data_IF_353657926468
#
_entry.id   IF_353657926468
#
_cell.length_a   1.000
_cell.length_b   1.000
_cell.length_c   1.000
_cell.angle_alpha   90.00
_cell.angle_beta   90.00
_cell.angle_gamma   90.00
#
_symmetry.space_group_name_H-M   'P 1'
#
loop_
_entity.id
_entity.type
_entity.pdbx_description
1 polymer ?
#
# COMPACT_ATOMS: atom_id res chain seq x y z
N UNK A 1 4.28 -16.38 21.29
CA UNK A 1 5.08 -15.45 20.29
C UNK A 1 4.34 -16.55 18.60
N UNK A 2 4.67 -17.80 18.59
CA UNK A 2 4.50 -18.23 17.11
C UNK A 2 3.24 -18.66 16.98
N UNK A 3 2.16 -19.02 18.21
CA UNK A 3 0.90 -19.83 17.94
C UNK A 3 0.00 -18.18 17.21
N UNK A 4 0.23 -17.04 17.25
CA UNK A 4 -0.39 -15.95 16.99
C UNK A 4 0.04 -15.59 15.54
N UNK A 5 0.65 -16.05 14.77
CA UNK A 5 1.70 -15.72 13.49
C UNK A 5 0.59 -17.08 12.80
N UNK A 6 1.14 -17.96 13.27
CA UNK A 6 0.71 -19.71 12.91
C UNK A 6 -0.51 -19.20 12.39
N UNK A 7 -1.37 -18.52 13.56
CA UNK A 7 -3.26 -18.80 13.09
C UNK A 7 -3.33 -17.78 12.19
N UNK A 8 -2.71 -16.71 12.25
CA UNK A 8 -3.23 -15.10 11.49
C UNK A 8 -2.83 -15.71 9.79
N UNK A 9 -1.62 -16.67 9.47
CA UNK A 9 -1.36 -17.19 7.96
C UNK A 9 -2.05 -17.99 7.74
N UNK A 10 -2.26 -19.00 8.84
CA UNK A 10 -3.49 -19.83 8.24
C UNK A 10 -4.71 -19.34 8.08
N UNK A 11 -5.37 -18.26 8.53
CA UNK A 11 -6.30 -17.75 8.59
C UNK A 11 -6.64 -16.74 6.90
N UNK A 12 -5.15 -16.03 7.12
CA UNK A 12 -5.17 -15.42 5.17
C UNK A 12 -5.01 -16.45 3.99
N UNK A 13 -4.00 -17.17 4.88
CA UNK A 13 -4.09 -18.57 3.68
C UNK A 13 -5.57 -19.19 3.28
N UNK A 14 -6.85 -19.52 4.71
CA UNK A 14 -8.14 -19.55 4.08
C UNK A 14 -8.58 -18.63 3.20
N UNK A 15 -8.59 -17.13 3.82
CA UNK A 15 -8.80 -15.96 3.15
C UNK A 15 -8.50 -15.80 1.25
N UNK A 16 -7.59 -16.16 0.91
CA UNK A 16 -7.19 -15.94 -0.54
C UNK A 16 -7.57 -17.38 -1.39
N UNK A 17 -7.27 -18.42 -0.59
CA UNK A 17 -8.13 -19.88 -1.40
C UNK A 17 -9.70 -19.81 -0.92
N UNK A 18 -10.11 -18.39 -0.79
CA UNK A 18 -11.36 -18.34 -0.59
C UNK A 18 -12.57 -19.87 0.30
N UNK A 19 -11.67 -20.27 0.98
CA UNK A 19 -12.91 -21.04 1.92
C UNK A 19 -13.05 -20.40 2.79
N UNK A 20 -12.83 -19.00 3.21
CA UNK A 20 -13.47 -17.58 4.11
C UNK A 20 -13.41 -17.03 3.68
N UNK A 21 -14.55 -15.99 3.95
CA UNK A 21 -14.84 -14.57 3.13
C UNK A 21 -14.46 -13.57 4.32
N UNK A 22 -14.14 -12.63 3.54
CA UNK A 22 -13.35 -11.36 3.89
C UNK A 22 -14.37 -10.45 5.22
N UNK A 23 -15.70 -10.72 5.59
CA UNK A 23 -16.45 -10.62 6.98
C UNK A 23 -16.05 -11.70 8.10
N UNK A 24 -16.13 -12.87 7.14
CA UNK A 24 -15.87 -14.02 8.22
C UNK A 24 -14.13 -13.38 9.02
N UNK A 25 -13.39 -13.81 8.63
CA UNK A 25 -12.04 -13.40 8.60
C UNK A 25 -12.05 -11.91 9.68
N UNK A 26 -12.65 -10.71 9.21
CA UNK A 26 -12.79 -9.83 9.67
C UNK A 26 -13.40 -9.64 11.15
N UNK A 27 -14.51 -10.67 11.66
CA UNK A 27 -15.04 -10.92 12.74
C UNK A 27 -14.52 -11.61 13.79
N UNK A 28 -13.26 -12.79 12.97
CA UNK A 28 -12.84 -13.91 13.89
C UNK A 28 -11.77 -12.91 14.30
N UNK A 29 -10.92 -12.10 13.58
CA UNK A 29 -9.68 -11.52 13.91
C UNK A 29 -10.56 -10.17 15.69
N UNK A 30 -11.41 -9.63 15.03
CA UNK A 30 -12.02 -8.64 15.85
C UNK A 30 -12.76 -9.37 17.45
N UNK A 31 -12.87 -10.33 17.55
CA UNK A 31 -13.17 -11.52 18.51
C UNK A 31 -11.94 -11.66 19.26
N UNK A 32 -10.82 -12.27 18.46
CA UNK A 32 -9.95 -12.58 18.79
C UNK A 32 -9.24 -11.57 19.74
N UNK A 33 -8.65 -10.40 19.05
CA UNK A 33 -8.58 -9.43 19.67
C UNK A 33 -9.26 -8.94 21.18
N UNK A 34 -10.65 -8.71 20.99
CA UNK A 34 -11.28 -8.62 21.88
C UNK A 34 -11.16 -9.53 23.00
N UNK A 35 -11.02 -10.93 22.80
CA UNK A 35 -10.64 -11.85 23.91
C UNK A 35 -9.20 -11.43 24.78
N UNK A 36 -8.42 -11.03 23.60
CA UNK A 36 -7.04 -10.49 24.53
C UNK A 36 -6.99 -9.41 25.19
N UNK A 37 -7.84 -8.35 24.82
CA UNK A 37 -8.16 -7.12 25.72
C UNK A 37 -9.10 -6.94 26.98
N UNK A 38 -10.07 -8.29 26.55
CA UNK A 38 -10.48 -8.12 28.36
C UNK A 38 -9.57 -8.77 29.48
N UNK A 39 -9.92 -7.78 30.54
CA UNK A 39 -8.66 -8.42 31.70
C UNK A 39 -9.77 -9.41 32.29
N UNK A 40 -8.55 -10.47 32.32
CA UNK A 40 -8.94 -11.65 33.06
C UNK A 40 -8.85 -11.14 34.68
N UNK A 41 -9.74 -11.16 35.15
CA UNK A 41 -9.76 -10.65 36.44
C UNK A 41 -9.41 -11.05 37.52
N UNK A 42 -8.44 -12.60 37.72
CA UNK A 42 -8.23 -13.09 38.45
C UNK A 42 -6.70 -13.46 38.46
N UNK A 43 -6.09 -13.00 37.18
CA UNK A 43 -4.75 -13.63 36.90
C UNK A 43 -4.19 -12.70 36.18
N UNK A 44 -3.05 -11.25 36.61
CA UNK A 44 -2.18 -10.93 35.84
C UNK A 44 -0.87 -11.35 35.80
N UNK A 45 -0.36 -11.54 34.04
CA UNK A 45 0.32 -11.06 33.17
C UNK A 45 -0.25 -10.12 32.63
N UNK A 46 1.05 -8.68 32.48
CA UNK A 46 0.56 -7.80 31.49
C UNK A 46 0.17 -7.88 30.48
N UNK A 47 -1.17 -6.88 30.40
CA UNK A 47 -2.18 -7.12 29.23
C UNK A 47 -1.26 -7.40 27.69
N UNK A 48 -1.90 -8.48 27.44
CA UNK A 48 -1.02 -8.62 25.98
C UNK A 48 -1.22 -7.20 25.01
N UNK A 49 -0.01 -6.51 24.73
CA UNK A 49 -0.21 -5.64 23.84
C UNK A 49 -1.01 -6.24 22.63
N UNK A 50 -1.97 -5.22 21.82
CA UNK A 50 -2.77 -5.64 20.70
C UNK A 50 -1.94 -5.76 19.85
N UNK A 51 -1.19 -4.69 19.91
CA UNK A 51 0.38 -4.61 19.03
C UNK A 51 1.35 -5.90 18.69
N UNK A 52 1.35 -6.71 19.86
CA UNK A 52 1.82 -8.35 19.20
C UNK A 52 1.10 -9.20 18.44
N UNK A 53 0.24 -8.85 18.32
CA UNK A 53 -0.96 -9.33 16.94
C UNK A 53 -1.61 -8.42 15.93
N UNK A 54 -1.75 -6.95 16.07
CA UNK A 54 -1.78 -6.23 15.03
C UNK A 54 -0.38 -6.15 14.53
N UNK A 55 0.73 -5.81 14.49
CA UNK A 55 1.93 -6.08 13.82
C UNK A 55 2.12 -6.90 12.74
N UNK A 56 1.73 -8.15 13.52
CA UNK A 56 2.35 -9.69 12.45
C UNK A 56 1.23 -9.73 11.28
N UNK A 57 -0.10 -9.35 12.02
CA UNK A 57 -1.29 -9.81 10.82
C UNK A 57 -0.38 -8.67 9.80
N UNK A 58 -0.50 -7.36 9.97
CA UNK A 58 -0.04 -6.19 8.59
C UNK A 58 1.02 -6.76 8.28
N UNK A 59 2.00 -7.23 8.90
CA UNK A 59 3.44 -8.14 7.80
C UNK A 59 2.79 -9.11 7.16
N UNK A 60 1.86 -10.29 7.73
CA UNK A 60 1.62 -11.15 6.84
C UNK A 60 0.80 -10.75 5.75
N UNK A 61 -0.27 -9.86 5.80
CA UNK A 61 -1.18 -9.63 5.26
C UNK A 61 -0.29 -8.44 3.84
N UNK A 62 0.81 -7.85 4.27
CA UNK A 62 1.76 -6.96 3.47
C UNK A 62 2.45 -7.83 1.74
N UNK A 63 2.91 -9.27 3.17
CA UNK A 63 3.36 -10.02 2.28
C UNK A 63 2.29 -11.00 1.27
N UNK A 64 1.19 -11.29 1.54
CA UNK A 64 0.36 -12.01 0.37
C UNK A 64 0.07 -10.82 -0.19
N UNK A 65 -0.28 -9.45 -0.18
CA UNK A 65 -0.77 -7.86 -1.28
C UNK A 65 0.46 -8.59 -2.26
N UNK A 66 1.78 -8.56 -2.26
CA UNK A 66 2.97 -8.72 -3.03
C UNK A 66 2.78 -10.31 -3.99
N UNK A 67 2.23 -11.04 -3.20
CA UNK A 67 2.27 -12.41 -3.70
C UNK A 67 1.22 -12.97 -5.05
N UNK A 68 0.07 -11.51 -5.03
CA UNK A 68 -0.62 -12.23 -5.83
C UNK A 68 -1.26 -11.23 -7.00
N UNK A 69 -0.62 -11.32 -7.97
CA UNK A 69 -1.02 -10.25 -9.27
C UNK A 69 -2.50 -9.25 -8.94
N UNK A 70 -1.97 -8.23 -9.86
CA UNK A 70 -2.85 -7.60 -9.73
C UNK A 70 -4.28 -8.04 -9.48
N UNK A 71 -5.25 -7.14 -9.19
CA UNK A 71 -6.73 -7.80 -9.28
C UNK A 71 -7.09 -9.52 -9.52
N UNK A 72 -5.83 -10.15 -8.62
CA UNK A 72 -6.56 -11.31 -8.42
C UNK A 72 -7.08 -11.58 -7.30
N UNK A 73 -7.98 -13.00 -7.44
CA UNK A 73 -9.12 -12.54 -6.72
C UNK A 73 -8.77 -12.85 -4.40
N UNK A 74 -7.54 -13.25 -5.06
CA UNK A 74 -6.85 -13.14 -3.85
C UNK A 74 -6.06 -11.77 -3.14
N UNK A 75 -5.93 -11.41 -3.90
CA UNK A 75 -5.40 -9.78 -3.75
C UNK A 75 -6.92 -8.81 -3.62
N UNK A 76 -7.97 -9.37 -4.14
CA UNK A 76 -9.28 -8.42 -4.06
C UNK A 76 -10.21 -9.00 -2.73
N UNK A 77 -9.53 -10.19 -2.38
CA UNK A 77 -10.40 -10.49 -0.92
C UNK A 77 -9.30 -10.07 0.28
N UNK A 78 -7.75 -9.55 -0.04
CA UNK A 78 -6.97 -9.21 1.32
C UNK A 78 -7.62 -7.57 1.03
N UNK A 79 -7.83 -6.83 0.00
CA UNK A 79 -8.05 -5.41 -0.01
C UNK A 79 -10.12 -5.19 0.58
N UNK A 80 -10.58 -6.53 0.12
CA UNK A 80 -12.11 -6.49 0.88
C UNK A 80 -11.99 -6.86 2.37
N UNK A 81 -11.26 -7.44 3.05
CA UNK A 81 -10.93 -7.41 4.34
C UNK A 81 -10.05 -6.34 4.98
N UNK A 82 -9.63 -5.59 4.50
CA UNK A 82 -9.41 -4.27 5.11
C UNK A 82 -10.58 -3.48 5.12
N UNK A 83 -10.89 -3.01 3.77
CA UNK A 83 -12.13 -2.29 4.16
C UNK A 83 -13.20 -2.97 5.08
N UNK A 84 -13.66 -4.32 5.45
CA UNK A 84 -14.69 -4.66 6.49
C UNK A 84 -13.78 -4.64 7.94
N UNK A 85 -12.39 -4.72 8.06
CA UNK A 85 -11.81 -3.93 9.04
C UNK A 85 -11.88 -3.29 9.32
N UNK A 86 -12.23 -1.78 8.61
CA UNK A 86 -12.77 -0.43 9.01
C UNK A 86 -14.27 -0.15 9.06
N UNK A 87 -14.94 -1.10 8.67
CA UNK A 87 -15.87 -0.98 8.55
C UNK A 87 -16.88 -1.41 10.38
N UNK A 88 -15.97 -1.89 11.28
CA UNK A 88 -16.45 -2.94 12.32
C UNK A 88 -16.40 -1.62 12.91
N UNK A 89 -17.26 -2.04 14.10
CA UNK A 89 -17.01 -1.14 15.64
C UNK A 89 -16.27 -1.01 15.75
N UNK A 90 -15.82 0.40 16.42
CA UNK A 90 -14.53 0.34 17.21
C UNK A 90 -14.38 0.35 18.49
N UNK A 91 -13.06 0.00 18.99
CA UNK A 91 -13.27 -0.73 20.18
C UNK A 91 -12.07 0.50 20.74
N UNK A 92 -12.76 0.48 22.42
CA UNK A 92 -11.63 0.77 23.51
C UNK A 92 -10.65 -0.05 23.72
N UNK A 93 -9.33 0.44 23.60
CA UNK A 93 -7.93 -0.03 23.56
C UNK A 93 -7.57 0.99 24.74
N UNK A 94 -6.21 0.08 25.65
CA UNK A 94 -5.67 0.91 26.97
C UNK A 94 -4.32 1.26 25.89
N UNK A 95 -4.19 2.46 25.76
CA UNK A 95 -2.80 2.89 25.00
C UNK A 95 -2.06 3.18 26.16
N UNK A 96 -1.32 2.28 26.37
CA UNK A 96 0.45 2.74 27.09
C UNK A 96 0.24 3.09 28.33
N UNK A 97 -0.99 2.87 29.18
CA UNK A 97 -1.03 3.42 30.50
C UNK A 97 -0.97 2.41 31.22
N UNK A 98 0.07 2.32 32.94
CA UNK A 98 0.01 0.71 33.60
C UNK A 98 -1.59 0.87 34.55
N UNK A 99 -1.67 0.19 35.00
CA UNK A 99 -3.15 0.21 35.79
C UNK A 99 -3.37 1.21 36.50
N UNK A 100 -2.30 1.99 37.62
CA UNK A 100 -2.26 2.99 38.09
C UNK A 100 -2.78 4.20 37.50
N UNK A 101 -2.47 4.04 36.16
CA UNK A 101 -2.67 5.40 35.55
C UNK A 101 -4.10 5.31 34.63
N UNK A 102 -4.66 3.72 34.88
CA UNK A 102 -5.74 4.07 33.92
C UNK A 102 -6.79 4.49 35.00
N UNK A 103 -7.02 5.34 36.14
CA UNK A 103 -8.20 5.49 36.78
C UNK A 103 -8.61 7.46 36.69
N UNK A 104 -7.52 7.61 36.31
CA UNK A 104 -7.25 9.07 36.18
C UNK A 104 -7.92 9.65 34.91
N UNK A 105 -7.41 8.96 33.38
CA UNK A 105 -7.86 9.18 32.25
C UNK A 105 -9.17 8.47 31.03
N UNK A 106 -9.89 9.61 30.48
CA UNK A 106 -11.05 8.91 30.44
C UNK A 106 -10.13 8.04 28.77
N UNK A 107 -10.65 7.01 28.51
CA UNK A 107 -10.32 6.03 27.37
C UNK A 107 -10.47 6.34 26.52
N UNK A 108 -9.21 6.78 25.40
CA UNK A 108 -9.48 6.96 24.19
C UNK A 108 -9.98 5.61 23.53
N UNK A 109 -11.47 5.74 22.92
CA UNK A 109 -11.77 5.02 22.03
C UNK A 109 -10.92 4.87 20.53
N UNK A 110 -10.42 4.06 19.91
CA UNK A 110 -9.50 4.14 19.07
C UNK A 110 -9.89 2.94 17.84
N UNK A 111 -9.51 3.61 16.67
CA UNK A 111 -9.76 2.17 15.75
C UNK A 111 -8.20 0.99 15.68
N UNK A 112 -8.88 0.20 16.27
CA UNK A 112 -7.49 -1.07 16.44
C UNK A 112 -6.97 -1.60 15.24
N UNK A 113 -7.78 -1.30 14.15
CA UNK A 113 -7.00 -1.09 12.65
C UNK A 113 -6.77 -0.10 11.96
N UNK A 114 -6.65 1.04 12.56
CA UNK A 114 -5.88 2.26 12.28
C UNK A 114 -4.67 1.98 11.58
N UNK A 115 -4.47 1.26 10.43
CA UNK A 115 -3.66 0.88 9.67
C UNK A 115 -2.06 1.47 9.84
N UNK A 116 -1.18 1.06 10.36
CA UNK A 116 0.03 0.93 10.32
C UNK A 116 0.67 0.83 8.81
N UNK A 117 0.68 2.36 8.51
CA UNK A 117 1.35 1.93 6.84
C UNK A 117 2.88 1.51 7.00
N UNK A 118 3.81 2.10 7.88
CA UNK A 118 4.93 0.97 8.48
C UNK A 118 5.16 0.22 8.12
N UNK A 119 4.05 -0.72 8.96
CA UNK A 119 4.31 -2.19 8.29
C UNK A 119 4.51 -2.59 7.29
N UNK A 120 4.31 -1.66 6.01
CA UNK A 120 4.42 -2.46 4.72
C UNK A 120 5.72 -1.51 4.33
N UNK A 121 6.44 -0.72 4.89
CA UNK A 121 7.58 -0.03 4.80
C UNK A 121 8.39 -1.55 4.42
N UNK A 122 8.13 -2.32 5.81
CA UNK A 122 9.42 -2.98 6.48
C UNK A 122 9.47 -4.22 5.00
N UNK A 123 8.24 -4.85 4.43
CA UNK A 123 8.30 -5.33 3.48
C UNK A 123 8.75 -4.61 1.73
N UNK A 124 8.57 -3.78 1.99
CA UNK A 124 9.53 -3.48 0.99
C UNK A 124 11.25 -3.31 0.20
N UNK A 125 11.77 -3.78 1.44
CA UNK A 125 13.26 -4.27 1.31
C UNK A 125 13.23 -5.96 0.70
N UNK A 126 12.00 -6.49 0.72
CA UNK A 126 11.64 -8.25 0.08
C UNK A 126 11.22 -7.94 -1.50
N UNK A 127 10.52 -6.99 -1.66
CA UNK A 127 9.84 -7.14 -3.03
C UNK A 127 10.68 -6.89 -4.44
N UNK A 128 11.36 -6.32 -4.57
CA UNK A 128 12.83 -6.18 -5.53
C UNK A 128 12.70 -7.13 -6.55
N UNK A 129 12.22 -8.22 -6.61
CA UNK A 129 11.58 -9.36 -7.32
C UNK A 129 10.74 -8.24 -8.37
N UNK A 130 10.96 -8.21 -9.67
CA UNK A 130 10.38 -7.56 -10.73
C UNK A 130 8.82 -8.22 -10.90
N UNK A 131 8.26 -8.86 -10.34
CA UNK A 131 6.91 -9.96 -10.42
C UNK A 131 6.12 -9.31 -9.01
N UNK A 132 6.83 -9.14 -8.02
CA UNK A 132 6.45 -8.66 -7.20
C UNK A 132 6.21 -7.48 -6.27
N UNK A 133 7.06 -6.08 -6.92
CA UNK A 133 7.18 -4.94 -6.86
C UNK A 133 5.82 -4.57 -7.42
N UNK A 134 5.21 -4.93 -8.57
CA UNK A 134 4.29 -4.64 -9.50
C UNK A 134 3.05 -5.40 -8.82
N UNK A 135 2.99 -6.72 -8.71
CA UNK A 135 1.73 -7.04 -7.45
C UNK A 135 1.50 -6.39 -5.77
N UNK A 136 2.49 -5.58 -5.42
CA UNK A 136 2.65 -4.54 -4.24
C UNK A 136 2.16 -3.31 -4.56
N UNK A 137 3.07 -3.19 -5.75
CA UNK A 137 2.33 -1.54 -6.13
C UNK A 137 1.09 -1.08 -6.11
N UNK A 138 0.11 -2.36 -6.88
CA UNK A 138 -1.83 -2.71 -7.03
C UNK A 138 -1.70 -2.43 -6.07
N UNK A 139 -1.96 -3.23 -4.83
CA UNK A 139 -2.21 -3.45 -3.56
C UNK A 139 -2.42 -1.89 -3.03
N UNK A 140 -0.74 -1.37 -3.21
CA UNK A 140 -0.73 -0.39 -2.46
C UNK A 140 -1.87 1.02 -2.91
N UNK A 141 -1.52 1.51 -4.11
CA UNK A 141 -2.60 1.93 -4.69
C UNK A 141 -4.06 2.13 -4.27
N UNK A 142 -4.31 0.56 -4.41
CA UNK A 142 -5.72 0.27 -4.25
C UNK A 142 -6.28 0.85 -2.82
N UNK A 143 -5.71 0.76 -1.66
CA UNK A 143 -5.41 0.83 -0.05
C UNK A 143 -5.38 1.74 -0.50
N UNK A 144 -4.98 2.78 -1.02
CA UNK A 144 -4.43 4.45 -1.04
C UNK A 144 -5.72 5.12 -1.12
N UNK A 145 -6.08 4.70 -2.64
CA UNK A 145 -7.32 5.20 -3.35
C UNK A 145 -8.48 5.11 -2.72
N UNK A 146 -8.36 3.76 -2.39
CA UNK A 146 -10.00 3.23 -1.27
C UNK A 146 -9.60 4.17 -0.07
N UNK A 147 -9.48 5.18 0.36
CA UNK A 147 -8.88 5.92 1.48
C UNK A 147 -9.01 4.97 3.26
N UNK A 148 -8.42 3.69 2.95
CA UNK A 148 -8.22 2.65 3.32
C UNK A 148 -6.58 2.82 4.59
N UNK A 149 -5.39 2.61 3.81
CA UNK A 149 -4.54 3.10 4.16
C UNK A 149 -3.79 4.08 3.17
N UNK A 150 -3.29 4.61 3.87
CA UNK A 150 -2.43 5.92 2.81
C UNK A 150 -0.69 4.65 2.38
N UNK A 151 -0.52 4.54 1.37
CA UNK A 151 0.25 3.45 1.04
C UNK A 151 0.86 4.89 -0.08
N UNK A 152 1.39 5.81 -0.34
CA UNK A 152 1.23 6.76 -1.29
C UNK A 152 3.38 6.92 -1.19
N UNK A 153 3.35 6.93 -0.32
CA UNK A 153 5.20 7.09 0.16
C UNK A 153 5.84 5.82 -0.25
N UNK A 154 5.06 4.35 -0.43
CA UNK A 154 5.61 3.65 -0.95
C UNK A 154 5.90 3.00 -2.18
N UNK A 155 5.35 3.96 -3.26
CA UNK A 155 4.78 3.98 -4.71
C UNK A 155 6.44 3.86 -5.40
N UNK A 156 6.35 2.99 -6.60
CA UNK A 156 7.43 2.85 -7.47
C UNK A 156 7.54 4.21 -8.26
N UNK A 157 6.89 4.80 -8.30
CA UNK A 157 6.71 6.21 -8.60
C UNK A 157 8.26 7.00 -8.59
N UNK A 158 8.46 6.96 -7.11
CA UNK A 158 10.09 7.91 -6.43
C UNK A 158 10.42 7.10 -7.65
N UNK A 159 11.18 5.79 -7.90
CA UNK A 159 11.79 5.31 -8.45
C UNK A 159 12.32 5.10 -9.66
N UNK A 160 11.29 6.24 -10.80
CA UNK A 160 11.21 6.39 -12.40
C UNK A 160 11.73 8.22 -12.06
N UNK A 161 11.99 9.01 -10.82
CA UNK A 161 12.82 10.10 -11.39
C UNK A 161 13.77 10.18 -11.47
N UNK A 162 14.53 10.77 -12.09
CA UNK A 162 15.53 11.35 -12.60
C UNK A 162 16.26 11.64 -11.26
N UNK A 163 15.87 12.48 -10.27
CA UNK A 163 16.43 12.62 -9.13
C UNK A 163 16.72 11.93 -7.82
N UNK A 164 15.82 10.99 -8.35
CA UNK A 164 16.09 9.72 -7.31
C UNK A 164 17.61 9.09 -7.52
N UNK A 165 18.46 8.91 -6.30
CA UNK A 165 19.26 8.57 -6.39
C UNK A 165 19.81 7.05 -6.44
N UNK A 166 19.02 6.18 -7.03
CA UNK A 166 18.76 5.07 -7.55
C UNK A 166 18.42 4.80 -8.95
N UNK A 167 18.02 5.78 -9.23
CA UNK A 167 18.00 6.25 -11.04
C UNK A 167 19.07 5.96 -11.75
N UNK A 168 19.24 4.85 -12.57
CA UNK A 168 20.24 4.57 -13.50
C UNK A 168 20.83 5.68 -14.17
N UNK A 169 22.20 6.19 -14.54
CA UNK A 169 22.77 6.63 -15.80
C UNK A 169 23.03 5.88 -16.99
N UNK A 170 22.09 5.65 -17.96
CA UNK A 170 22.04 5.06 -19.00
C UNK A 170 22.99 5.23 -20.11
N UNK A 171 23.92 5.96 -19.85
CA UNK A 171 25.04 5.83 -20.11
C UNK A 171 26.21 5.12 -20.30
N UNK A 172 26.66 4.91 -18.49
CA UNK A 172 27.43 4.43 -18.25
C UNK A 172 26.46 3.05 -17.65
N UNK A 173 25.25 2.14 -17.47
CA UNK A 173 25.03 0.92 -17.27
C UNK A 173 23.72 1.35 -18.60
N UNK A 174 24.28 0.68 -19.94
CA UNK A 174 23.47 0.62 -21.17
C UNK A 174 22.55 -0.37 -20.88
N UNK A 175 22.66 -1.72 -20.56
CA UNK A 175 22.01 -2.76 -20.54
C UNK A 175 21.49 -3.01 -19.36
N UNK A 176 21.79 -2.38 -17.87
CA UNK A 176 21.31 -2.60 -16.71
C UNK A 176 20.40 -1.33 -16.27
N UNK A 177 20.42 -0.04 -16.35
CA UNK A 177 20.07 0.23 -16.54
C UNK A 177 18.49 0.45 -17.07
N UNK A 178 17.91 0.38 -18.33
CA UNK A 178 16.74 0.18 -19.20
C UNK A 178 16.25 -0.94 -17.70
N UNK A 179 16.72 -2.10 -17.47
CA UNK A 179 16.16 -2.98 -17.08
C UNK A 179 15.89 -2.54 -15.64
N UNK A 180 16.69 -1.75 -14.83
CA UNK A 180 16.36 -1.13 -13.51
C UNK A 180 15.30 -0.65 -13.59
N UNK A 181 15.07 0.56 -14.76
CA UNK A 181 13.94 1.67 -14.52
C UNK A 181 12.91 0.85 -15.42
N UNK A 182 12.88 -0.11 -15.98
CA UNK A 182 11.70 -1.03 -16.58
C UNK A 182 11.15 -1.76 -15.57
N UNK A 183 11.74 -2.44 -14.36
CA UNK A 183 11.22 -2.91 -13.37
C UNK A 183 10.04 -2.39 -12.47
N UNK A 184 10.82 -0.76 -12.37
CA UNK A 184 10.28 0.20 -11.27
C UNK A 184 8.82 0.68 -12.16
N UNK A 185 9.36 0.48 -13.44
CA UNK A 185 7.98 1.17 -14.20
C UNK A 185 6.73 0.50 -14.54
N UNK A 186 7.04 -0.97 -13.85
CA UNK A 186 5.69 -1.70 -13.94
C UNK A 186 5.12 -1.76 -12.81
N UNK A 187 5.66 -1.53 -11.76
CA UNK A 187 5.60 -1.09 -10.49
C UNK A 187 4.47 0.51 -10.51
N UNK A 188 5.33 1.20 -10.85
CA UNK A 188 4.87 2.95 -11.08
C UNK A 188 3.41 2.52 -12.04
N UNK A 189 3.30 2.20 -12.78
CA UNK A 189 2.33 2.08 -13.61
C UNK A 189 1.32 1.39 -12.65
N UNK A 190 0.95 0.97 -11.58
CA UNK A 190 0.22 0.29 -10.89
C UNK A 190 -0.39 1.65 -10.33
N UNK A 191 -0.09 2.57 -10.61
CA UNK A 191 -0.73 3.75 -9.50
C UNK A 191 -1.61 4.43 -10.88
N UNK A 192 -1.21 4.68 -12.45
CA UNK A 192 -1.96 5.20 -13.51
C UNK A 192 -2.82 4.41 -14.03
N UNK A 193 -2.20 2.99 -14.66
CA UNK A 193 -3.35 2.01 -15.51
C UNK A 193 -4.94 2.29 -14.99
N UNK A 194 -5.30 2.08 -13.42
CA UNK A 194 -5.94 2.34 -13.24
C UNK A 194 -7.32 3.14 -13.27
N UNK A 195 -8.33 3.83 -13.69
CA UNK A 195 -8.91 4.73 -13.44
C UNK A 195 -9.12 5.52 -12.22
N UNK A 196 -9.35 5.70 -11.53
CA UNK A 196 -9.43 5.82 -10.18
C UNK A 196 -8.04 6.07 -9.37
N UNK A 197 -7.04 4.72 -10.00
CA UNK A 197 -5.81 5.13 -8.95
C UNK A 197 -5.46 6.38 -9.99
N UNK A 198 -5.14 6.60 -11.20
CA UNK A 198 -4.73 7.93 -11.93
C UNK A 198 -5.25 9.12 -11.56
N UNK A 199 -6.64 9.17 -11.22
CA UNK A 199 -7.60 10.85 -10.90
C UNK A 199 -6.93 10.78 -9.42
N UNK A 200 -6.51 9.39 -8.56
CA UNK A 200 -6.31 9.82 -7.12
C UNK A 200 -4.74 10.73 -6.98
N UNK A 201 -3.86 9.84 -8.14
CA UNK A 201 -2.58 10.66 -7.96
C UNK A 201 -2.53 11.46 -8.59
N UNK A 202 -3.39 11.95 -9.77
CA UNK A 202 -3.68 13.38 -10.54
C UNK A 202 -3.81 14.55 -9.67
N UNK A 203 -5.01 14.12 -8.78
CA UNK A 203 -5.47 14.87 -7.61
C UNK A 203 -4.94 15.55 -6.46
N UNK A 204 -4.16 14.41 -6.20
CA UNK A 204 -3.37 14.53 -5.08
C UNK A 204 -2.05 15.38 -5.72
N UNK A 205 -1.21 15.63 -7.07
CA UNK A 205 -0.44 16.18 -7.65
C UNK A 205 -0.64 17.45 -7.22
N UNK A 206 -2.19 18.01 -7.86
CA UNK A 206 -2.78 19.56 -7.99
C UNK A 206 -2.70 19.88 -6.74
N UNK A 207 -2.41 19.56 -5.74
CA UNK A 207 -2.29 20.34 -4.48
C UNK A 207 -1.12 21.07 -4.00
N UNK A 208 -0.19 20.64 -4.81
CA UNK A 208 1.26 21.80 -4.52
C UNK A 208 2.26 21.45 -5.87
N UNK A 209 2.75 22.67 -6.00
CA UNK A 209 3.33 22.92 -7.20
C UNK A 209 4.78 22.01 -7.11
N UNK A 210 5.30 21.56 -6.08
CA UNK A 210 6.58 20.55 -5.55
C UNK A 210 6.38 20.55 -4.19
N UNK A 211 7.52 19.89 -4.17
CA UNK A 211 7.69 18.83 -2.49
C UNK A 211 9.04 19.24 -2.30
N UNK A 212 9.31 18.89 -1.16
CA UNK A 212 10.97 18.55 -0.73
C UNK A 212 11.12 17.30 -1.05
N UNK A 213 12.80 17.38 -1.72
CA UNK A 213 12.80 15.84 -1.68
C UNK A 213 13.20 14.83 -0.49
N UNK A 214 12.96 15.50 1.00
CA UNK A 214 13.77 14.75 1.80
C UNK A 214 12.54 14.39 2.67
N UNK A 215 11.01 14.41 2.01
CA UNK A 215 9.84 13.99 2.75
C UNK A 215 9.45 13.27 2.20
N UNK A 216 8.66 12.37 3.00
CA UNK A 216 7.54 10.98 2.84
C UNK A 216 6.25 11.73 1.59
N UNK A 217 6.65 12.44 0.65
CA UNK A 217 5.98 13.20 -0.01
C UNK A 217 5.85 12.74 -1.48
N UNK A 218 5.19 12.74 -1.35
CA UNK A 218 5.38 11.86 -3.41
C UNK A 218 4.91 12.77 -4.73
N UNK A 219 3.71 13.57 -4.39
CA UNK A 219 2.90 14.17 -4.97
C UNK A 219 2.87 15.74 -5.47
N UNK A 220 3.14 15.85 -6.86
CA UNK A 220 3.40 17.25 -6.87
C UNK A 220 2.95 17.37 -8.49
N UNK A 221 2.89 18.61 -8.84
CA UNK A 221 2.41 19.14 -9.98
C UNK A 221 3.82 18.50 -11.14
N UNK A 222 5.10 19.17 -10.29
CA UNK A 222 6.47 18.94 -11.01
C UNK A 222 6.53 17.46 -11.19
N UNK A 223 5.90 16.62 -10.70
CA UNK A 223 6.62 15.25 -10.04
C UNK A 223 5.42 14.10 -11.11
N UNK A 224 4.43 14.76 -11.28
CA UNK A 224 3.02 14.58 -12.89
C UNK A 224 4.22 14.69 -14.17
N UNK A 225 4.40 15.83 -13.72
CA UNK A 225 5.09 16.36 -15.75
C UNK A 225 6.27 15.34 -15.59
N UNK A 226 7.26 15.42 -14.83
CA UNK A 226 8.38 13.99 -15.26
C UNK A 226 7.93 12.68 -14.87
N UNK A 227 7.19 11.91 -14.24
CA UNK A 227 6.19 10.56 -14.51
C UNK A 227 5.85 10.84 -16.13
N UNK A 228 5.03 11.65 -16.11
CA UNK A 228 4.42 11.89 -17.52
C UNK A 228 5.86 11.38 -18.92
N UNK A 229 6.38 12.51 -18.58
CA UNK A 229 8.06 12.40 -19.42
C UNK A 229 8.34 11.13 -19.31
N UNK A 230 8.45 10.47 -18.12
CA UNK A 230 9.49 9.14 -17.90
C UNK A 230 8.59 8.07 -18.75
N UNK A 231 7.36 7.80 -18.23
CA UNK A 231 6.48 7.09 -19.13
C UNK A 231 6.86 7.12 -20.68
N UNK A 232 6.60 8.29 -21.21
CA UNK A 232 6.92 8.88 -22.56
C UNK A 232 8.01 8.27 -23.43
N UNK A 233 9.44 8.60 -22.83
CA UNK A 233 10.55 8.38 -22.88
C UNK A 233 10.76 6.45 -22.60
N UNK A 234 10.61 6.11 -22.11
CA UNK A 234 10.41 4.40 -21.95
C UNK A 234 9.59 4.19 -22.89
N UNK A 235 8.45 4.28 -23.70
CA UNK A 235 7.66 4.24 -24.54
C UNK A 235 8.68 4.34 -25.86
N UNK A 236 9.19 5.18 -26.17
CA UNK A 236 10.00 5.41 -27.64
C UNK A 236 11.38 5.05 -27.88
N UNK A 237 12.37 4.71 -26.61
CA UNK A 237 12.90 4.22 -26.44
C UNK A 237 13.68 2.57 -26.47
N UNK A 238 13.97 2.48 -27.47
CA UNK A 238 14.32 1.10 -28.36
C UNK A 238 15.77 0.17 -27.60
N UNK A 239 16.29 0.73 -26.16
CA UNK A 239 16.93 0.17 -25.27
C UNK A 239 16.26 -0.57 -24.07
N UNK A 240 14.87 0.06 -24.02
CA UNK A 240 13.79 -0.98 -23.09
C UNK A 240 13.23 -2.04 -23.92
N UNK A 241 13.27 -2.83 -22.60
CA UNK A 241 12.64 -4.88 -23.34
C UNK A 241 11.25 -3.91 -24.19
N UNK A 242 10.58 -4.20 -25.10
CA UNK A 242 8.69 -4.49 -25.79
C UNK A 242 8.09 -4.26 -24.69
N UNK A 243 8.19 -5.46 -23.65
CA UNK A 243 7.11 -5.62 -22.01
C UNK A 243 7.12 -4.18 -21.37
N UNK A 244 8.36 -3.10 -21.11
CA UNK A 244 8.30 -2.14 -20.93
C UNK A 244 7.77 -1.25 -21.58
N UNK A 245 7.87 -0.85 -22.81
CA UNK A 245 7.17 -0.17 -23.41
C UNK A 245 6.20 -0.22 -23.73
N UNK A 246 5.32 -1.29 -24.19
CA UNK A 246 4.07 -1.29 -23.73
C UNK A 246 3.48 -0.84 -22.58
N UNK A 247 3.82 -1.24 -21.79
CA UNK A 247 2.72 -1.08 -20.15
C UNK A 247 3.42 0.96 -20.04
N UNK A 248 4.48 1.22 -20.49
CA UNK A 248 4.89 3.13 -20.40
C UNK A 248 3.36 3.71 -21.25
N UNK A 249 3.41 3.46 -22.88
CA UNK A 249 2.65 3.71 -23.60
C UNK A 249 1.27 3.59 -22.72
N UNK A 250 1.10 2.44 -22.40
CA UNK A 250 -0.47 2.50 -21.35
C UNK A 250 -0.77 3.46 -20.58
N UNK A 251 0.25 3.36 -19.61
CA UNK A 251 0.38 4.59 -18.53
C UNK A 251 -0.06 6.02 -19.11
N UNK A 252 1.32 6.28 -19.86
CA UNK A 252 1.41 7.96 -20.27
C UNK A 252 -0.03 8.36 -21.47
N UNK A 253 -0.91 7.07 -21.72
CA UNK A 253 -1.99 7.71 -22.45
C UNK A 253 -3.07 7.94 -21.51
N UNK A 254 -3.07 7.07 -20.57
CA UNK A 254 -3.67 7.28 -19.48
C UNK A 254 -3.36 8.09 -18.90
N UNK A 255 -2.34 8.43 -18.17
CA UNK A 255 -2.07 10.31 -17.80
C UNK A 255 -2.71 11.50 -18.57
N UNK A 256 -2.79 11.28 -20.38
CA UNK A 256 -3.38 12.05 -21.13
C UNK A 256 -5.25 12.41 -20.66
N UNK A 257 -5.14 10.87 -20.83
CA UNK A 257 -6.52 11.16 -20.63
C UNK A 257 -7.68 11.43 -18.97
N UNK A 258 -6.68 11.11 -18.19
CA UNK A 258 -6.99 11.86 -17.12
C UNK A 258 -6.81 13.23 -16.50
N UNK A 259 -6.33 13.81 -17.38
CA UNK A 259 -5.82 14.82 -17.22
C UNK A 259 -7.08 15.91 -17.63
N UNK A 260 -7.07 15.35 -19.28
CA UNK A 260 -8.49 16.24 -20.06
C UNK A 260 -9.82 15.11 -19.29
N UNK A 261 -10.28 14.61 -18.67
CA UNK A 261 -11.23 14.42 -18.01
C UNK A 261 -11.44 15.44 -16.66
N UNK A 262 -10.30 15.88 -16.43
CA UNK A 262 -10.15 16.13 -14.79
C UNK A 262 -10.63 17.85 -15.01
N UNK A 263 -9.86 18.44 -16.12
CA UNK A 263 -10.44 19.28 -16.69
C UNK A 263 -11.68 20.09 -17.21
N UNK A 264 -12.54 18.79 -18.06
CA UNK A 264 -13.79 18.67 -18.30
C UNK A 264 -14.82 18.97 -16.75
N UNK A 265 -14.46 18.30 -16.00
CA UNK A 265 -14.64 18.07 -14.56
C UNK A 265 -14.92 19.45 -13.98
N UNK A 266 -14.25 20.10 -13.74
CA UNK A 266 -13.73 21.54 -13.13
C UNK A 266 -14.68 23.06 -14.33
N UNK A 267 -15.16 22.21 -15.49
CA UNK A 267 -15.40 23.47 -16.24
C UNK A 267 -17.08 23.61 -15.96
N UNK A 268 -17.30 22.55 -15.22
CA UNK A 268 -19.19 22.56 -14.65
C UNK A 268 -19.51 22.98 -13.78
#
# INVERSE_FOLDING_TARGET
DDDNDLWIKQRLEALVNQQITPQQLALDMDRRITALVRPNRDDVPEPHHVRYFIGPFFQALTKCCSGFPPYHPGQNNLIALIKTLNELPRHIVPEGLSPAEIEEEPWKATNIWQACAEAFDFEYAYIWAPYRIRSYDSAMARLTCAGLINCAFLSSLRYILPTDDEYPDLTTRPIDGPNKIGNNLVGAAQWILGPEECRYAYTECQKVERVDVRQRKLWSREHWAEWKRQFAFVAGDERFAQKYRSVAAQAHHQMITCEREEELRQDV
#
